data_IF_351166262568
#
_entry.id   IF_351166262568
#
_cell.length_a   1.000
_cell.length_b   1.000
_cell.length_c   1.000
_cell.angle_alpha   90.00
_cell.angle_beta   90.00
_cell.angle_gamma   90.00
#
_symmetry.space_group_name_H-M   'P 1'
#
loop_
_entity.id
_entity.type
_entity.pdbx_description
1 polymer ?
#
# COMPACT_ATOMS: atom_id res chain seq x y z
N UNK A 1 -40.50 -49.85 47.55
CA UNK A 1 -39.79 -50.03 46.91
C UNK A 1 -39.26 -48.82 45.88
N UNK A 2 -38.04 -48.53 46.12
CA UNK A 2 -37.38 -47.17 45.64
C UNK A 2 -36.90 -47.96 44.13
N UNK A 3 -37.14 -47.36 43.03
CA UNK A 3 -36.59 -47.82 41.44
C UNK A 3 -35.17 -46.81 41.09
N UNK A 4 -34.29 -47.53 41.23
CA UNK A 4 -32.76 -46.74 40.83
C UNK A 4 -32.92 -46.93 39.47
N UNK A 5 -33.08 -45.83 39.08
CA UNK A 5 -32.52 -45.50 37.60
C UNK A 5 -31.40 -45.26 37.10
N UNK A 6 -31.42 -46.28 36.54
CA UNK A 6 -29.79 -46.68 35.90
C UNK A 6 -29.65 -45.09 35.24
N UNK A 7 -27.90 -44.91 35.66
CA UNK A 7 -27.43 -43.70 34.85
C UNK A 7 -26.94 -44.08 33.68
N UNK A 8 -27.11 -43.78 32.42
CA UNK A 8 -26.70 -43.75 31.02
C UNK A 8 -25.10 -43.00 31.03
N UNK A 9 -24.26 -43.98 31.01
CA UNK A 9 -22.55 -43.51 30.57
C UNK A 9 -22.48 -43.21 29.53
N UNK A 10 -21.85 -42.34 28.63
CA UNK A 10 -21.18 -42.54 27.70
C UNK A 10 -20.06 -43.33 27.15
N UNK A 11 -20.03 -43.97 26.02
CA UNK A 11 -19.20 -45.46 25.38
C UNK A 11 -17.72 -44.96 25.51
N UNK A 12 -16.67 -45.68 25.36
CA UNK A 12 -15.23 -45.31 24.90
C UNK A 12 -15.47 -45.78 23.39
N UNK A 13 -16.05 -45.93 22.74
CA UNK A 13 -16.34 -45.87 21.39
C UNK A 13 -16.72 -44.92 20.44
N UNK A 14 -17.88 -44.43 21.27
CA UNK A 14 -18.52 -42.49 20.96
C UNK A 14 -17.24 -41.66 21.19
N UNK A 15 -16.70 -41.44 22.19
CA UNK A 15 -15.80 -41.00 22.62
C UNK A 15 -14.93 -40.91 21.10
N UNK A 16 -14.25 -42.31 21.25
CA UNK A 16 -13.35 -42.51 19.87
C UNK A 16 -13.82 -42.01 18.77
N UNK A 17 -14.95 -41.65 18.03
CA UNK A 17 -15.25 -41.78 17.03
C UNK A 17 -15.77 -39.95 17.10
N UNK A 18 -15.89 -39.38 17.78
CA UNK A 18 -15.72 -38.37 18.06
C UNK A 18 -14.50 -37.63 17.50
N UNK A 19 -13.67 -38.38 18.40
CA UNK A 19 -12.34 -37.83 18.64
C UNK A 19 -11.48 -37.77 16.95
N UNK A 20 -11.53 -39.03 16.64
CA UNK A 20 -11.06 -39.35 15.49
C UNK A 20 -11.85 -38.22 13.88
N UNK A 21 -13.18 -38.17 14.60
CA UNK A 21 -13.92 -36.90 13.30
C UNK A 21 -13.32 -35.71 13.70
N UNK A 22 -13.22 -35.11 14.88
CA UNK A 22 -12.60 -33.43 15.50
C UNK A 22 -11.17 -33.42 14.90
N UNK A 23 -10.17 -34.59 14.86
CA UNK A 23 -8.96 -34.54 14.36
C UNK A 23 -9.29 -34.51 12.84
N UNK A 24 -10.13 -35.36 12.07
CA UNK A 24 -10.00 -34.54 10.63
C UNK A 24 -10.57 -33.59 10.04
N UNK A 25 -11.67 -32.98 11.11
CA UNK A 25 -11.96 -31.74 10.90
C UNK A 25 -11.00 -30.20 10.83
N UNK A 26 -9.99 -30.72 12.17
CA UNK A 26 -9.39 -29.59 12.42
C UNK A 26 -8.13 -29.18 11.25
N UNK A 27 -7.68 -30.27 10.48
CA UNK A 27 -6.49 -30.30 9.66
C UNK A 27 -6.95 -29.71 8.42
N UNK A 28 -8.36 -29.50 7.88
CA UNK A 28 -8.97 -29.19 7.01
C UNK A 28 -9.75 -27.76 7.28
N UNK A 29 -9.55 -27.50 8.39
CA UNK A 29 -9.99 -26.16 8.60
C UNK A 29 -9.02 -24.96 8.93
N UNK A 30 -8.03 -24.90 8.44
CA UNK A 30 -6.76 -23.59 8.49
C UNK A 30 -7.82 -22.85 7.05
N UNK A 31 -7.59 -21.61 7.74
CA UNK A 31 -8.65 -21.10 6.19
C UNK A 31 -7.08 -20.19 6.02
N UNK A 32 -7.49 -19.60 3.90
CA UNK A 32 -6.30 -19.13 3.65
C UNK A 32 -6.36 -17.32 3.83
N UNK A 33 -6.51 -17.45 5.01
CA UNK A 33 -6.42 -15.57 5.80
C UNK A 33 -5.14 -14.89 5.09
N UNK A 34 -4.11 -15.45 4.74
CA UNK A 34 -2.75 -14.33 4.26
C UNK A 34 -3.02 -14.01 2.90
N UNK A 35 -3.43 -14.89 2.11
CA UNK A 35 -3.86 -14.43 0.66
C UNK A 35 -4.92 -13.30 0.44
N UNK A 36 -5.92 -13.20 1.25
CA UNK A 36 -7.22 -12.17 1.21
C UNK A 36 -6.48 -11.29 1.99
N UNK A 37 -5.47 -10.72 3.35
CA UNK A 37 -5.00 -9.99 3.73
C UNK A 37 -3.69 -9.70 2.37
N UNK A 38 -3.14 -10.12 1.68
CA UNK A 38 -2.28 -9.55 0.77
C UNK A 38 -3.16 -8.86 -0.14
N UNK A 39 -4.23 -9.35 -0.60
CA UNK A 39 -4.60 -8.66 -1.83
C UNK A 39 -5.49 -7.22 -1.14
N UNK A 40 -6.46 -7.22 0.13
CA UNK A 40 -6.95 -6.24 0.80
C UNK A 40 -5.31 -5.32 0.78
N UNK A 41 -4.63 -5.56 1.06
CA UNK A 41 -3.51 -4.86 1.02
C UNK A 41 -2.92 -3.94 0.03
N UNK A 42 -2.75 -4.66 -1.06
CA UNK A 42 -2.36 -4.74 -2.69
C UNK A 42 -3.54 -3.41 -2.90
N UNK A 43 -4.89 -3.59 -2.88
CA UNK A 43 -6.16 -2.95 -3.15
C UNK A 43 -5.98 -1.39 -2.15
N UNK A 44 -5.47 -1.72 -1.11
CA UNK A 44 -4.98 -0.42 -0.62
C UNK A 44 -3.77 0.81 -0.78
N UNK A 45 -2.76 -0.10 -1.50
CA UNK A 45 -2.12 0.45 -2.17
C UNK A 45 -2.83 1.20 -3.71
N UNK A 46 -3.36 0.96 -4.15
CA UNK A 46 -4.33 1.36 -5.31
C UNK A 46 -5.00 2.69 -4.30
N UNK A 47 -5.73 2.24 -4.14
CA UNK A 47 -6.49 3.20 -2.82
C UNK A 47 -5.66 4.66 -2.27
N UNK A 48 -4.63 4.29 -2.12
CA UNK A 48 -3.40 5.67 -1.89
C UNK A 48 -2.92 6.17 -2.85
N UNK A 49 -2.34 5.18 -4.04
CA UNK A 49 -1.91 6.04 -5.11
C UNK A 49 -3.40 6.71 -5.85
N UNK A 50 -4.53 6.73 -6.16
CA UNK A 50 -5.47 7.43 -6.45
C UNK A 50 -5.60 8.54 -5.78
N UNK A 51 -5.68 8.50 -4.75
CA UNK A 51 -5.85 9.81 -3.56
C UNK A 51 -4.62 11.04 -3.79
N UNK A 52 -3.29 10.20 -3.50
CA UNK A 52 -2.29 10.93 -4.19
C UNK A 52 -2.59 11.71 -5.05
N UNK A 53 -2.91 10.57 -6.40
CA UNK A 53 -3.25 11.64 -7.88
C UNK A 53 -4.45 12.47 -7.69
N UNK A 54 -5.62 12.21 -6.82
CA UNK A 54 -6.44 13.59 -7.03
C UNK A 54 -5.78 14.36 -6.33
N UNK A 55 -5.44 14.64 -5.30
CA UNK A 55 -4.49 15.52 -4.09
C UNK A 55 -3.61 16.38 -5.21
N UNK A 56 -2.99 15.80 -6.18
CA UNK A 56 -2.23 16.56 -7.33
C UNK A 56 -2.36 16.96 -8.06
N UNK A 57 -3.32 16.33 -9.25
CA UNK A 57 -4.42 16.86 -10.09
C UNK A 57 -5.00 17.75 -9.38
N UNK A 58 -5.82 18.44 -8.28
CA UNK A 58 -6.44 19.31 -7.63
C UNK A 58 -5.59 20.80 -7.50
N UNK A 59 -4.47 20.44 -6.94
CA UNK A 59 -3.30 21.29 -6.68
C UNK A 59 -2.92 22.17 -7.86
N UNK A 60 -2.70 20.87 -8.92
CA UNK A 60 -2.09 21.68 -10.63
C UNK A 60 -3.31 22.58 -10.79
N UNK A 61 -4.11 21.98 -10.81
CA UNK A 61 -5.86 22.74 -11.17
C UNK A 61 -5.35 23.76 -10.63
N UNK A 62 -5.54 24.17 -9.25
CA UNK A 62 -5.86 25.89 -8.48
C UNK A 62 -5.15 26.48 -8.20
N UNK A 63 -3.72 26.25 -8.86
CA UNK A 63 -2.54 26.82 -8.51
C UNK A 63 -1.51 27.45 -9.68
N UNK A 64 -2.62 27.40 -10.70
CA UNK A 64 -1.96 28.09 -12.15
C UNK A 64 -1.37 26.98 -12.98
N UNK A 65 -1.39 25.44 -12.70
CA UNK A 65 -0.56 24.70 -13.29
C UNK A 65 0.65 23.89 -12.89
N UNK A 66 1.34 23.28 -13.41
CA UNK A 66 2.27 22.34 -12.66
C UNK A 66 3.68 23.48 -12.62
N UNK A 67 3.83 24.46 -12.73
CA UNK A 67 4.65 25.68 -12.86
C UNK A 67 5.49 26.10 -11.56
N UNK A 68 3.92 25.90 -10.34
CA UNK A 68 4.53 26.01 -9.03
C UNK A 68 4.62 25.48 -7.89
N UNK A 69 5.55 23.46 -8.22
CA UNK A 69 5.68 23.01 -7.44
C UNK A 69 6.78 22.03 -7.89
N UNK A 70 7.82 22.98 -8.53
CA UNK A 70 8.69 22.01 -9.26
C UNK A 70 9.88 21.81 -8.13
N UNK A 71 9.93 22.42 -6.94
CA UNK A 71 10.66 21.51 -6.30
C UNK A 71 10.22 20.25 -5.06
N UNK A 72 11.17 19.45 -4.72
CA UNK A 72 10.77 18.35 -3.99
C UNK A 72 10.29 18.98 -2.76
N UNK A 73 11.05 19.66 -1.53
CA UNK A 73 10.80 20.19 -0.60
C UNK A 73 9.49 20.79 -0.35
N UNK A 74 8.92 21.87 -1.23
CA UNK A 74 7.52 22.61 -0.99
C UNK A 74 6.34 21.25 -1.41
N UNK A 75 6.60 20.50 -2.33
CA UNK A 75 5.58 19.30 -2.51
C UNK A 75 5.66 18.22 -0.90
N UNK A 76 6.98 17.94 -0.85
CA UNK A 76 6.73 17.22 0.56
C UNK A 76 5.93 17.70 2.32
N UNK A 77 6.28 19.07 1.61
CA UNK A 77 5.59 19.86 2.89
C UNK A 77 4.35 20.04 3.01
N UNK A 78 3.47 20.03 1.55
CA UNK A 78 1.98 20.47 1.34
C UNK A 78 1.49 18.78 1.41
N UNK A 79 2.42 17.26 1.18
CA UNK A 79 1.63 16.74 1.13
C UNK A 79 1.79 15.49 2.86
N UNK A 80 2.88 16.30 3.44
CA UNK A 80 2.39 16.45 5.00
C UNK A 80 1.63 17.21 5.76
N UNK A 81 1.01 18.46 5.12
CA UNK A 81 -0.27 19.16 5.47
C UNK A 81 -0.87 18.30 5.42
N UNK A 82 -1.39 17.83 4.38
CA UNK A 82 -2.50 17.14 3.65
C UNK A 82 -2.50 15.80 4.40
N UNK A 83 -1.92 15.20 4.73
CA UNK A 83 -1.39 13.70 5.12
C UNK A 83 -0.84 13.62 5.83
N UNK A 84 -1.64 14.37 7.54
CA UNK A 84 -1.00 14.92 8.38
C UNK A 84 -0.67 13.31 9.52
N UNK A 85 0.19 12.95 10.21
CA UNK A 85 0.07 11.79 10.73
C UNK A 85 -0.06 12.40 12.39
N UNK A 86 -0.91 13.66 12.51
CA UNK A 86 -2.21 12.57 13.70
C UNK A 86 -3.36 13.13 12.90
N UNK A 87 -3.86 13.75 12.02
CA UNK A 87 -5.24 13.73 11.87
C UNK A 87 -5.87 12.44 11.17
N UNK A 88 -6.81 11.54 12.14
CA UNK A 88 -7.46 10.28 11.63
C UNK A 88 -8.22 10.06 10.61
N UNK A 89 -8.47 10.79 10.12
CA UNK A 89 -9.35 11.35 8.71
C UNK A 89 -9.08 11.31 7.39
N UNK A 90 -7.57 12.09 7.60
CA UNK A 90 -6.44 11.95 6.31
C UNK A 90 -5.44 11.42 5.70
N UNK A 91 -5.22 10.58 7.07
CA UNK A 91 -3.82 9.87 6.79
C UNK A 91 -3.78 8.93 6.17
N UNK A 92 -2.50 8.77 5.07
CA UNK A 92 -1.98 7.69 4.20
C UNK A 92 -1.59 6.96 5.02
N UNK A 93 -1.24 5.67 5.10
CA UNK A 93 -1.05 4.59 5.53
C UNK A 93 -0.25 3.34 4.53
N UNK A 94 0.70 3.00 4.90
CA UNK A 94 1.64 2.28 4.23
C UNK A 94 0.30 0.61 4.61
N UNK A 95 -0.42 0.09 3.78
CA UNK A 95 -1.23 -1.50 3.80
C UNK A 95 -0.26 -2.54 4.53
N UNK A 96 0.67 -2.29 4.36
CA UNK A 96 2.03 -3.46 4.53
C UNK A 96 2.27 -3.39 6.22
N UNK A 97 2.93 -2.11 5.96
CA UNK A 97 3.81 -1.69 7.51
C UNK A 97 2.74 -1.07 8.56
N UNK A 98 1.84 -0.77 8.04
CA UNK A 98 1.43 0.31 8.98
C UNK A 98 1.93 1.75 9.27
N UNK A 99 3.15 2.15 8.69
CA UNK A 99 3.98 3.59 8.44
C UNK A 99 3.13 4.49 7.85
N UNK A 100 3.43 5.35 8.30
CA UNK A 100 2.57 6.88 7.71
C UNK A 100 3.99 7.92 7.11
N UNK A 101 3.38 9.04 6.57
CA UNK A 101 4.84 9.53 6.02
C UNK A 101 5.65 9.29 5.08
N UNK A 102 6.82 10.25 5.07
CA UNK A 102 7.35 9.78 3.88
C UNK A 102 9.00 9.01 4.01
N UNK A 103 9.47 8.33 3.28
CA UNK A 103 10.74 7.69 3.48
C UNK A 103 10.65 6.04 3.26
N UNK A 104 11.64 5.49 3.28
CA UNK A 104 11.96 4.10 3.42
C UNK A 104 10.90 3.08 4.29
N UNK A 105 10.30 2.41 3.50
CA UNK A 105 9.19 1.57 4.04
C UNK A 105 7.71 2.46 4.66
N UNK A 106 7.40 3.84 4.33
CA UNK A 106 6.64 4.55 4.37
C UNK A 106 5.36 4.42 3.51
N UNK A 107 4.75 5.32 3.62
CA UNK A 107 3.04 5.89 3.05
C UNK A 107 3.24 5.79 1.42
N UNK A 108 4.27 7.01 1.81
CA UNK A 108 4.83 7.97 0.64
C UNK A 108 6.29 7.88 0.29
N UNK A 109 6.65 8.21 -0.79
CA UNK A 109 8.15 9.24 -1.09
C UNK A 109 7.87 9.67 -2.69
N UNK A 110 8.55 10.79 -2.10
CA UNK A 110 8.87 11.60 -3.37
C UNK A 110 10.67 11.54 -3.89
N UNK A 111 10.53 11.66 -5.11
CA UNK A 111 11.88 11.31 -5.94
C UNK A 111 11.91 12.62 -7.03
N UNK A 112 12.96 13.22 -6.06
CA UNK A 112 13.19 14.62 -7.40
C UNK A 112 14.06 14.59 -8.22
N UNK A 113 13.29 15.13 -9.60
CA UNK A 113 13.53 14.80 -11.57
C UNK A 113 13.67 15.96 -12.15
N UNK A 114 13.40 17.46 -10.93
CA UNK A 114 12.90 18.40 -11.48
C UNK A 114 14.24 19.46 -11.85
N UNK A 115 14.69 19.37 -10.92
CA UNK A 115 16.21 19.41 -10.53
C UNK A 115 17.07 19.23 -9.30
N UNK A 116 17.74 18.16 -9.82
CA UNK A 116 18.63 18.29 -8.21
C UNK A 116 20.11 18.37 -8.55
N UNK A 117 20.70 19.40 -7.71
CA UNK A 117 22.06 19.97 -7.80
C UNK A 117 23.08 18.77 -8.46
N UNK A 118 23.24 19.38 -9.68
CA UNK A 118 24.62 18.61 -10.93
C UNK A 118 23.54 18.13 -11.79
N UNK A 119 22.23 17.68 -11.90
CA UNK A 119 21.59 16.97 -13.01
C UNK A 119 20.28 17.75 -13.99
N UNK A 120 20.50 18.03 -14.94
CA UNK A 120 19.38 18.48 -15.48
C UNK A 120 17.83 18.36 -15.43
N UNK A 121 17.33 19.40 -14.82
CA UNK A 121 16.01 18.80 -14.97
C UNK A 121 15.12 17.90 -16.75
N UNK A 122 14.55 16.78 -15.78
CA UNK A 122 14.20 15.86 -17.11
C UNK A 122 12.67 16.20 -16.75
N UNK A 123 12.09 16.19 -18.31
CA UNK A 123 10.78 16.14 -18.55
C UNK A 123 9.93 15.43 -18.69
N UNK A 124 8.43 14.98 -17.97
CA UNK A 124 7.72 13.69 -17.87
C UNK A 124 8.29 13.06 -18.82
N UNK A 125 8.26 11.73 -18.66
CA UNK A 125 8.16 10.22 -19.81
C UNK A 125 6.36 10.44 -20.38
N UNK A 126 6.17 10.23 -21.71
CA UNK A 126 5.63 10.04 -22.74
C UNK A 126 5.02 8.59 -22.06
N UNK A 127 5.78 7.64 -21.70
CA UNK A 127 4.68 6.43 -21.27
C UNK A 127 5.21 6.19 -19.74
N UNK A 128 4.17 5.27 -18.92
CA UNK A 128 4.11 5.05 -17.78
C UNK A 128 5.42 4.04 -17.64
N UNK A 129 5.94 3.21 -18.46
CA UNK A 129 6.71 2.54 -18.23
C UNK A 129 7.84 3.41 -17.88
N UNK A 130 8.37 4.32 -18.44
CA UNK A 130 9.58 5.19 -18.35
C UNK A 130 9.83 5.68 -17.38
N UNK A 131 8.28 6.07 -16.54
CA UNK A 131 8.62 6.82 -15.06
C UNK A 131 8.57 6.31 -14.36
N UNK A 132 9.09 4.54 -14.19
CA UNK A 132 9.40 3.92 -12.95
C UNK A 132 11.00 3.88 -13.19
N UNK A 133 11.44 3.86 -14.34
CA UNK A 133 13.10 3.72 -14.56
C UNK A 133 13.81 5.06 -14.54
N UNK A 134 12.75 5.77 -14.33
CA UNK A 134 13.78 6.92 -13.99
C UNK A 134 13.59 7.34 -12.15
N UNK A 135 13.53 6.45 -11.22
CA UNK A 135 13.54 6.54 -10.13
C UNK A 135 14.95 6.56 -9.45
N UNK A 136 15.42 5.62 -10.28
CA UNK A 136 17.30 5.06 -9.83
C UNK A 136 16.69 3.73 -8.90
N UNK A 137 15.24 3.27 -9.24
CA UNK A 137 15.13 2.39 -7.90
C UNK A 137 14.94 1.04 -8.91
N UNK A 138 15.71 -0.12 -8.57
CA UNK A 138 15.15 -1.59 -8.66
C UNK A 138 14.47 -2.02 -8.64
N UNK A 139 13.46 -2.80 -9.42
CA UNK A 139 12.57 -3.86 -9.12
C UNK A 139 13.01 -4.88 -9.48
N UNK A 140 11.84 -6.33 -8.86
CA UNK A 140 11.13 -5.60 -7.58
C UNK A 140 12.28 -5.13 -6.39
N UNK A 141 11.61 -4.38 -5.43
CA UNK A 141 12.11 -3.75 -4.11
C UNK A 141 11.21 -4.25 -3.00
N UNK A 142 11.24 -4.95 -1.88
CA UNK A 142 10.56 -5.53 -1.17
C UNK A 142 10.65 -4.21 0.10
N UNK A 143 11.81 -3.94 0.42
CA UNK A 143 11.85 -2.72 1.41
C UNK A 143 11.12 -1.36 0.51
N UNK A 144 10.70 -1.03 -0.13
CA UNK A 144 9.29 -0.04 -0.73
C UNK A 144 8.50 -0.90 -0.39
N UNK A 145 7.43 -2.14 -0.74
CA UNK A 145 6.29 -2.28 -0.78
C UNK A 145 5.30 -1.16 0.08
N UNK A 146 4.29 -1.15 -0.59
CA UNK A 146 3.13 -0.44 0.11
C UNK A 146 3.32 1.11 0.03
N UNK A 147 4.04 1.29 -0.44
CA UNK A 147 5.08 3.20 -0.63
C UNK A 147 4.19 3.19 -2.14
N UNK A 148 3.81 4.91 -2.07
CA UNK A 148 3.43 5.49 -3.31
C UNK A 148 4.47 6.10 -2.95
N UNK A 149 5.19 6.05 -4.61
CA UNK A 149 6.23 6.88 -5.11
C UNK A 149 5.58 7.49 -6.12
N UNK A 150 5.87 8.94 -5.62
CA UNK A 150 5.89 10.19 -6.28
C UNK A 150 7.14 10.69 -6.76
N UNK A 151 7.38 10.90 -8.52
CA UNK A 151 8.33 11.65 -9.65
C UNK A 151 8.09 12.74 -9.84
N UNK A 152 8.44 13.92 -9.08
CA UNK A 152 8.77 15.29 -9.87
C UNK A 152 9.44 15.62 -10.98
N UNK A 153 8.76 15.47 -12.01
CA UNK A 153 9.57 16.59 -13.01
C UNK A 153 9.56 17.78 -13.36
N UNK A 154 10.30 18.29 -14.49
CA UNK A 154 10.40 19.71 -14.87
C UNK A 154 8.69 20.31 -15.15
N UNK A 155 8.00 19.35 -15.38
CA UNK A 155 6.94 19.95 -16.28
C UNK A 155 5.75 18.61 -15.72
N UNK A 156 5.86 18.03 -14.68
CA UNK A 156 4.31 17.04 -14.58
C UNK A 156 5.62 16.37 -12.99
N UNK A 157 4.34 15.43 -12.85
CA UNK A 157 4.59 14.29 -11.53
C UNK A 157 4.57 13.19 -12.25
N UNK A 158 5.35 11.82 -11.82
CA UNK A 158 4.86 10.26 -12.02
C UNK A 158 4.40 9.81 -10.94
N UNK A 159 3.49 9.11 -10.86
CA UNK A 159 2.72 8.61 -9.46
C UNK A 159 2.56 7.32 -9.48
N UNK A 160 3.07 6.04 -8.68
CA UNK A 160 2.61 4.62 -8.92
C UNK A 160 3.04 3.98 -7.63
N UNK A 161 2.85 3.30 -6.84
CA UNK A 161 2.66 2.35 -5.89
C UNK A 161 3.46 1.08 -5.69
N UNK A 162 3.57 0.33 -5.01
CA UNK A 162 4.68 -0.95 -5.02
C UNK A 162 3.99 -2.15 -4.23
N UNK A 163 4.22 -2.72 -5.08
CA UNK A 163 2.65 -4.01 -4.53
C UNK A 163 3.72 -5.03 -3.04
N UNK A 164 2.77 -5.42 -2.66
CA UNK A 164 3.63 -6.99 -1.91
C UNK A 164 4.51 -7.57 -2.11
N UNK A 165 5.04 -7.80 -3.63
CA UNK A 165 5.90 -8.55 -4.42
C UNK A 165 7.22 -7.63 -4.50
N UNK A 166 6.89 -6.46 -4.41
CA UNK A 166 7.63 -5.37 -4.49
C UNK A 166 8.15 -4.89 -5.97
N UNK A 167 7.04 -4.75 -7.16
CA UNK A 167 6.24 -4.69 -8.15
C UNK A 167 6.10 -3.36 -7.90
N UNK A 168 6.39 -2.21 -8.91
CA UNK A 168 5.96 -1.34 -9.43
C UNK A 168 4.42 -1.06 -9.89
N UNK A 169 3.39 -0.96 -9.47
CA UNK A 169 1.98 -0.80 -9.99
C UNK A 169 2.04 -0.06 -11.37
N UNK A 170 0.76 0.07 -12.26
CA UNK A 170 0.79 1.29 -13.14
C UNK A 170 1.00 2.58 -12.69
N UNK A 171 2.08 3.33 -13.66
CA UNK A 171 2.10 4.85 -13.46
C UNK A 171 1.24 5.45 -13.74
N UNK A 172 0.76 7.00 -13.06
CA UNK A 172 0.35 8.08 -13.52
C UNK A 172 0.60 8.64 -13.91
N UNK A 173 0.53 9.95 -14.68
CA UNK A 173 1.23 10.78 -15.16
C UNK A 173 0.13 12.12 -14.87
N UNK A 174 0.80 13.22 -13.93
CA UNK A 174 -0.18 14.37 -13.91
C UNK A 174 1.12 15.41 -14.41
N UNK A 175 0.23 16.49 -15.66
CA UNK A 175 0.60 17.34 -15.97
C UNK A 175 -0.33 18.79 -16.23
#
# INVERSE_FOLDING_TARGET
MEMVKKKKGFTLIELMIVLAIVAILAVVLVPKSQIFKNNSKSAGVTTNVNTVRAYLETKVTNNGGVATYLNRWDLLNQLNGAFSTGNTASQLFNPFTNNKGEGQTKAYEVIDKSASAGASAKDVPSSEGSVKNDTGITFPNTNKKGEVMIVVYKNGYGIFGIDGGGSATQAFIVQ
#
